data_IF_366268815677
#
_entry.id   IF_366268815677
#
_cell.length_a   1.000
_cell.length_b   1.000
_cell.length_c   1.000
_cell.angle_alpha   90.00
_cell.angle_beta   90.00
_cell.angle_gamma   90.00
#
_symmetry.space_group_name_H-M   'P 1'
#
loop_
_entity.id
_entity.type
_entity.pdbx_description
1 polymer ?
#
# COMPACT_ATOMS: atom_id res chain seq x y z
N UNK A 1 -35.06 16.94 4.27
CA UNK A 1 -34.55 17.76 2.87
C UNK A 1 -33.27 18.25 3.22
N UNK A 2 -32.30 18.04 2.11
CA UNK A 2 -31.22 18.35 1.74
C UNK A 2 -30.08 18.93 3.00
N UNK A 3 -29.21 18.49 2.91
CA UNK A 3 -27.99 17.84 1.96
C UNK A 3 -27.76 18.88 1.09
N UNK A 4 -26.58 19.68 1.26
CA UNK A 4 -24.99 19.98 0.38
C UNK A 4 -24.40 21.17 0.80
N UNK A 5 -22.87 20.59 1.17
CA UNK A 5 -21.62 21.71 0.71
C UNK A 5 -21.04 22.47 1.64
N UNK A 6 -20.61 21.52 2.40
CA UNK A 6 -19.27 22.19 3.41
C UNK A 6 -18.16 21.86 3.11
N UNK A 7 -17.70 20.75 2.04
CA UNK A 7 -16.36 20.71 1.21
C UNK A 7 -16.14 21.59 -0.06
N UNK A 8 -15.51 23.07 1.07
CA UNK A 8 -15.17 23.97 -0.31
C UNK A 8 -14.26 24.91 1.04
N UNK A 9 -12.92 23.67 1.32
CA UNK A 9 -11.45 24.46 1.29
C UNK A 9 -10.28 23.40 1.14
N UNK A 10 -10.63 23.37 0.13
CA UNK A 10 -9.33 22.62 -0.62
C UNK A 10 -8.89 23.60 -2.13
N UNK A 11 -8.60 24.64 -1.72
CA UNK A 11 -8.23 25.56 -2.93
C UNK A 11 -7.50 26.87 -1.97
N UNK A 12 -5.94 26.88 -1.69
CA UNK A 12 -4.62 27.48 -1.44
C UNK A 12 -4.53 27.70 -2.84
N UNK A 13 -5.04 28.60 -3.17
CA UNK A 13 -4.76 28.86 -4.71
C UNK A 13 -3.78 29.86 -4.41
N UNK A 14 -2.35 29.08 -4.22
CA UNK A 14 -1.06 30.03 -3.81
C UNK A 14 -0.63 30.81 -5.54
N UNK A 15 -0.35 32.12 -5.76
CA UNK A 15 0.22 33.18 -6.59
C UNK A 15 1.36 32.34 -6.95
N UNK A 16 1.98 32.64 -8.38
CA UNK A 16 3.16 31.68 -8.79
C UNK A 16 4.30 32.34 -8.38
N UNK A 17 4.30 32.44 -7.18
CA UNK A 17 5.38 31.96 -6.43
C UNK A 17 6.11 31.43 -6.71
N UNK A 18 7.16 31.53 -7.61
CA UNK A 18 8.58 30.44 -8.28
C UNK A 18 8.98 29.45 -7.17
N UNK A 19 8.01 28.29 -7.18
CA UNK A 19 8.20 27.32 -5.83
C UNK A 19 9.43 26.44 -7.19
N UNK A 20 10.10 26.20 -6.55
CA UNK A 20 11.45 25.62 -6.97
C UNK A 20 11.39 24.11 -7.05
N UNK A 21 12.11 23.73 -7.61
CA UNK A 21 11.46 21.96 -8.15
C UNK A 21 11.95 21.19 -6.47
N UNK A 22 10.13 20.89 -6.47
CA UNK A 22 10.56 20.34 -4.28
C UNK A 22 11.46 18.78 -4.82
N UNK A 23 12.31 18.95 -4.24
CA UNK A 23 13.18 17.57 -3.49
C UNK A 23 13.23 17.04 -2.18
N UNK A 24 13.70 15.73 -2.24
CA UNK A 24 13.84 15.11 -1.02
C UNK A 24 15.17 14.13 -0.61
N UNK A 25 15.86 14.19 0.50
CA UNK A 25 16.83 13.11 0.78
C UNK A 25 16.04 11.75 0.80
N UNK A 26 16.71 10.62 0.16
CA UNK A 26 15.49 9.74 0.18
C UNK A 26 17.10 8.79 -0.37
N UNK A 27 16.73 7.33 0.57
CA UNK A 27 17.68 5.84 0.62
C UNK A 27 16.74 5.55 -0.88
N UNK A 28 17.50 4.84 -1.36
CA UNK A 28 16.79 4.07 -2.34
C UNK A 28 16.07 2.75 -2.45
N UNK A 29 15.19 2.20 -3.08
CA UNK A 29 13.92 1.26 -3.39
C UNK A 29 15.77 -0.04 -3.14
N UNK A 30 15.60 -0.77 -2.13
CA UNK A 30 16.53 -1.96 -1.89
C UNK A 30 15.96 -2.42 -2.84
N UNK A 31 17.02 -3.90 -2.61
CA UNK A 31 16.99 -5.29 -3.66
C UNK A 31 15.77 -5.85 -3.55
N UNK A 32 14.49 -6.18 -2.26
CA UNK A 32 13.60 -6.50 -1.62
C UNK A 32 12.72 -6.14 -2.26
N UNK A 33 12.22 -4.36 -2.53
CA UNK A 33 11.62 -4.17 -3.48
C UNK A 33 11.98 -3.89 -4.91
N UNK A 34 12.84 -3.84 -5.56
CA UNK A 34 13.45 -4.32 -6.98
C UNK A 34 12.08 -5.00 -7.78
N UNK A 35 12.54 -4.88 -9.22
CA UNK A 35 11.75 -5.22 -10.01
C UNK A 35 11.46 -6.71 -10.26
N UNK A 36 12.33 -7.18 -9.84
CA UNK A 36 12.72 -9.15 -9.51
C UNK A 36 11.31 -9.72 -8.67
N UNK A 37 11.80 -9.10 -7.23
CA UNK A 37 10.64 -9.23 -6.41
C UNK A 37 9.57 -8.87 -6.31
N UNK A 38 9.18 -7.62 -6.96
CA UNK A 38 7.92 -7.11 -7.35
C UNK A 38 7.26 -7.93 -8.44
N UNK A 39 8.14 -8.69 -9.98
CA UNK A 39 7.80 -9.59 -10.52
C UNK A 39 7.15 -10.71 -10.07
N UNK A 40 8.27 -11.15 -9.42
CA UNK A 40 7.90 -12.37 -8.79
C UNK A 40 6.33 -12.31 -7.82
N UNK A 41 6.39 -11.19 -6.96
CA UNK A 41 4.88 -11.27 -6.31
C UNK A 41 4.26 -11.03 -7.28
N UNK A 42 3.64 -10.34 -8.83
CA UNK A 42 2.89 -10.36 -9.42
C UNK A 42 2.22 -11.69 -9.73
N UNK A 43 3.26 -12.56 -9.86
CA UNK A 43 3.08 -13.48 -10.80
C UNK A 43 2.61 -14.78 -10.09
N UNK A 44 2.85 -14.45 -8.59
CA UNK A 44 2.54 -15.08 -7.34
C UNK A 44 1.17 -14.65 -7.53
N UNK A 45 0.75 -13.49 -7.45
CA UNK A 45 -0.70 -13.06 -7.41
C UNK A 45 -1.59 -13.64 -8.48
N UNK A 46 -1.63 -13.17 -9.38
CA UNK A 46 -2.03 -13.73 -11.24
C UNK A 46 -1.98 -15.26 -11.29
N UNK A 47 -0.99 -15.99 -10.51
CA UNK A 47 -1.35 -17.42 -10.56
C UNK A 47 -2.29 -18.23 -9.41
N UNK A 48 -2.48 -17.42 -8.48
CA UNK A 48 -3.78 -17.22 -7.36
C UNK A 48 -5.04 -17.14 -7.99
N UNK A 49 -4.58 -16.34 -8.91
CA UNK A 49 -6.32 -16.14 -9.67
C UNK A 49 -6.35 -16.78 -10.61
N UNK A 50 -5.90 -17.34 -11.37
CA UNK A 50 -5.95 -17.94 -12.72
C UNK A 50 -5.72 -19.34 -12.51
N UNK A 51 -4.43 -19.81 -11.75
CA UNK A 51 -4.44 -21.21 -11.40
C UNK A 51 -5.54 -21.91 -10.08
N UNK A 52 -6.54 -20.88 -10.14
CA UNK A 52 -7.78 -21.27 -8.85
C UNK A 52 -8.37 -22.50 -8.27
N UNK A 53 -8.24 -23.63 -9.64
CA UNK A 53 -8.71 -24.56 -9.88
C UNK A 53 -7.78 -26.04 -9.47
N UNK A 54 -6.27 -25.50 -9.46
CA UNK A 54 -5.28 -26.55 -9.32
C UNK A 54 -4.64 -26.41 -7.84
N UNK A 55 -5.73 -27.01 -6.62
CA UNK A 55 -5.39 -26.75 -5.55
C UNK A 55 -3.81 -26.80 -5.05
N UNK A 56 -3.10 -27.51 -5.71
CA UNK A 56 -1.17 -27.71 -5.58
C UNK A 56 -0.99 -26.67 -5.86
N UNK A 57 -0.86 -26.01 -6.95
CA UNK A 57 -0.63 -24.33 -7.37
C UNK A 57 -0.75 -23.39 -6.54
N UNK A 58 -2.03 -23.48 -6.56
CA UNK A 58 -2.90 -21.83 -5.56
C UNK A 58 -2.51 -22.07 -4.51
N UNK A 59 -2.17 -23.22 -3.85
CA UNK A 59 -1.70 -23.42 -2.00
C UNK A 59 -0.47 -23.04 -2.24
N UNK A 60 0.56 -23.63 -3.32
CA UNK A 60 1.67 -22.65 -3.17
C UNK A 60 2.29 -21.46 -3.17
N UNK A 61 1.59 -21.21 -4.32
CA UNK A 61 1.48 -19.79 -4.98
C UNK A 61 0.74 -18.58 -3.70
N UNK A 62 0.34 -18.94 -2.77
CA UNK A 62 -0.67 -18.24 -1.86
C UNK A 62 0.46 -18.64 -0.73
N UNK A 63 0.64 -19.56 -0.29
CA UNK A 63 1.89 -19.96 0.63
C UNK A 63 2.87 -19.03 0.92
N UNK A 64 3.37 -18.58 -0.80
CA UNK A 64 4.09 -17.78 -0.71
C UNK A 64 4.18 -16.47 -1.41
N UNK A 65 3.03 -15.72 -1.23
CA UNK A 65 2.43 -14.56 -1.82
C UNK A 65 2.05 -13.82 -0.25
N UNK A 66 1.83 -14.37 1.02
CA UNK A 66 0.93 -13.93 2.11
C UNK A 66 2.12 -14.02 2.91
N UNK A 67 3.48 -14.46 2.88
CA UNK A 67 4.77 -13.90 3.75
C UNK A 67 5.56 -13.05 3.23
N UNK A 68 5.44 -12.42 1.60
CA UNK A 68 5.74 -11.74 0.89
C UNK A 68 4.89 -10.02 1.58
N UNK A 69 3.47 -10.35 1.61
CA UNK A 69 2.72 -9.04 1.91
C UNK A 69 2.98 -9.14 3.34
N UNK A 70 3.10 -9.90 4.47
CA UNK A 70 3.68 -9.79 5.79
C UNK A 70 4.50 -9.23 6.45
N UNK A 71 6.18 -9.69 5.08
CA UNK A 71 7.32 -8.99 5.36
C UNK A 71 7.30 -7.42 5.03
N UNK A 72 6.30 -7.37 3.52
CA UNK A 72 6.10 -5.81 3.66
C UNK A 72 5.36 -5.29 4.44
N UNK A 73 4.64 -5.67 5.54
CA UNK A 73 3.11 -5.42 6.33
C UNK A 73 4.18 -4.59 7.78
N UNK A 74 5.24 -5.60 8.23
CA UNK A 74 6.36 -5.38 9.26
C UNK A 74 7.29 -4.54 8.72
N UNK A 75 7.54 -4.67 7.23
CA UNK A 75 8.48 -3.21 6.80
C UNK A 75 8.05 -1.96 6.60
N UNK A 76 6.51 -1.65 6.55
CA UNK A 76 5.82 -0.55 6.74
C UNK A 76 5.49 0.01 8.27
N UNK A 77 5.54 -1.04 9.21
CA UNK A 77 5.74 -0.72 10.54
C UNK A 77 7.22 0.25 11.32
N UNK A 78 8.16 -1.27 10.87
CA UNK A 78 9.35 -0.39 11.30
C UNK A 78 9.84 0.88 10.69
N UNK A 79 9.57 1.16 9.14
CA UNK A 79 9.91 2.39 8.73
C UNK A 79 8.73 3.98 9.19
N UNK A 80 7.68 3.99 9.64
CA UNK A 80 6.63 4.22 10.75
C UNK A 80 7.26 4.89 11.97
N UNK A 81 7.57 3.45 12.36
CA UNK A 81 8.74 3.48 13.84
C UNK A 81 10.25 4.26 13.82
N UNK A 82 10.41 4.28 12.72
CA UNK A 82 11.86 4.96 12.57
C UNK A 82 11.76 5.89 11.36
N UNK A 83 10.91 6.68 11.59
CA UNK A 83 10.90 8.02 10.83
C UNK A 83 11.76 9.16 11.38
N UNK A 84 12.38 9.20 9.70
CA UNK A 84 13.04 10.68 9.73
C UNK A 84 12.47 11.82 9.18
N UNK A 85 12.19 13.20 9.89
CA UNK A 85 11.92 14.33 9.42
C UNK A 85 12.21 14.42 8.15
N UNK A 86 13.52 14.68 7.57
CA UNK A 86 14.52 15.14 6.67
C UNK A 86 14.98 13.95 5.56
N UNK A 87 14.45 12.81 6.10
CA UNK A 87 14.44 11.93 4.64
C UNK A 87 13.72 10.62 4.76
N UNK A 88 12.96 10.41 3.60
CA UNK A 88 12.07 9.09 3.16
C UNK A 88 13.00 8.01 2.14
N UNK A 89 12.85 7.04 3.41
CA UNK A 89 13.02 5.59 2.62
C UNK A 89 12.12 5.12 1.76
N UNK A 90 12.82 4.91 0.13
CA UNK A 90 11.50 4.73 -0.95
C UNK A 90 11.04 3.22 -1.00
N UNK A 91 11.35 2.01 -0.35
CA UNK A 91 11.00 1.36 0.40
C UNK A 91 9.50 1.17 0.75
N UNK A 92 8.68 2.64 1.07
CA UNK A 92 7.52 2.89 1.52
C UNK A 92 6.59 2.48 0.16
N UNK A 93 7.12 2.57 -1.11
CA UNK A 93 6.35 1.98 -2.09
C UNK A 93 6.14 1.07 -2.88
N UNK A 94 7.50 0.21 -2.59
CA UNK A 94 7.32 -1.66 -2.33
C UNK A 94 6.59 -2.07 -1.32
N UNK A 95 6.86 -1.79 -0.09
CA UNK A 95 6.00 -1.97 0.70
C UNK A 95 4.33 -1.97 1.14
N UNK A 96 3.93 -0.77 0.57
CA UNK A 96 2.47 -0.39 0.09
C UNK A 96 2.42 -1.33 -1.18
N UNK A 97 2.82 -0.70 -2.39
CA UNK A 97 1.94 -1.86 -3.26
C UNK A 97 2.15 -3.40 -2.72
N UNK A 98 2.84 -4.18 -2.31
CA UNK A 98 3.18 -5.82 -1.62
C UNK A 98 1.51 -5.79 -0.80
N UNK A 99 1.85 -4.78 0.34
CA UNK A 99 0.70 -4.76 1.06
C UNK A 99 -1.00 -4.29 0.35
N UNK A 100 -1.03 -3.35 -0.48
CA UNK A 100 -2.21 -3.00 -0.82
C UNK A 100 -2.65 -4.33 -1.99
N UNK A 101 -1.92 -5.08 -2.70
CA UNK A 101 -1.79 -6.03 -3.30
C UNK A 101 -2.44 -7.21 -2.73
N UNK A 102 -1.91 -7.32 -1.66
CA UNK A 102 -2.05 -8.67 -1.23
C UNK A 102 -4.04 -8.58 -0.09
N UNK A 103 -4.35 -7.32 -0.06
CA UNK A 103 -5.88 -6.81 0.48
C UNK A 103 -6.36 -6.75 -0.71
N UNK A 104 -6.13 -6.54 -1.70
CA UNK A 104 -7.20 -6.65 -2.57
C UNK A 104 -7.41 -7.67 -3.15
N UNK A 105 -6.31 -8.76 -3.90
CA UNK A 105 -6.90 -9.73 -4.14
C UNK A 105 -7.07 -11.12 -3.38
N UNK A 106 -6.30 -11.21 -2.25
CA UNK A 106 -6.83 -12.06 -1.21
C UNK A 106 -8.19 -12.52 -1.04
N UNK A 107 -8.76 -11.49 -0.47
CA UNK A 107 -10.19 -11.44 -0.79
C UNK A 107 -11.09 -12.07 -1.63
N UNK A 108 -10.53 -11.90 -2.92
CA UNK A 108 -11.27 -11.67 -4.61
C UNK A 108 -11.39 -12.96 -4.36
N UNK A 109 -10.23 -13.72 -4.31
CA UNK A 109 -9.27 -15.36 -3.96
C UNK A 109 -10.54 -16.01 -3.32
N UNK A 110 -10.99 -15.50 -1.91
CA UNK A 110 -11.32 -16.65 -0.93
C UNK A 110 -12.78 -16.47 -1.76
N UNK A 111 -13.59 -15.67 -2.02
CA UNK A 111 -14.64 -15.57 -2.74
C UNK A 111 -14.82 -16.16 -4.05
N UNK A 112 -13.79 -16.57 -5.03
CA UNK A 112 -14.01 -16.89 -6.01
C UNK A 112 -13.90 -18.80 -5.86
N UNK A 113 -13.09 -19.19 -4.91
CA UNK A 113 -12.97 -20.57 -4.76
C UNK A 113 -13.88 -20.81 -3.82
N UNK A 114 -14.37 -22.04 -4.32
CA UNK A 114 -15.06 -22.94 -3.31
C UNK A 114 -14.52 -23.58 -2.52
N UNK A 115 -13.10 -23.09 -1.99
CA UNK A 115 -12.54 -23.94 -1.57
C UNK A 115 -12.45 -24.33 -0.27
N UNK A 116 -12.61 -25.61 0.62
CA UNK A 116 -12.90 -26.21 1.46
C UNK A 116 -12.01 -26.00 2.61
N UNK A 117 -10.45 -25.42 2.61
CA UNK A 117 -9.31 -24.82 3.16
C UNK A 117 -9.29 -23.95 3.47
N UNK A 118 -10.01 -22.67 3.20
CA UNK A 118 -10.88 -21.21 3.81
C UNK A 118 -12.02 -21.80 4.78
N UNK A 119 -13.02 -22.61 4.52
CA UNK A 119 -13.99 -23.04 5.25
C UNK A 119 -13.30 -23.48 6.56
N UNK A 120 -12.62 -24.08 6.43
CA UNK A 120 -11.64 -24.66 8.23
C UNK A 120 -12.14 -23.48 9.13
N UNK A 121 -11.91 -23.79 10.34
CA UNK A 121 -11.99 -22.66 11.43
C UNK A 121 -10.22 -22.16 11.72
N UNK A 122 -9.40 -23.23 11.38
CA UNK A 122 -8.31 -23.04 11.50
C UNK A 122 -7.88 -21.72 10.42
N UNK A 123 -8.17 -22.08 9.07
CA UNK A 123 -7.53 -21.23 8.19
C UNK A 123 -8.06 -19.95 7.84
N UNK A 124 -9.57 -19.54 8.49
CA UNK A 124 -10.04 -18.50 8.50
C UNK A 124 -9.33 -17.74 9.29
N UNK A 125 -8.86 -17.88 10.84
CA UNK A 125 -7.92 -17.56 11.94
C UNK A 125 -6.81 -16.94 11.68
N UNK A 126 -5.86 -17.93 10.57
CA UNK A 126 -4.59 -17.38 10.23
C UNK A 126 -5.09 -16.11 9.24
N UNK A 127 -6.50 -15.98 8.42
CA UNK A 127 -6.48 -15.13 7.37
C UNK A 127 -6.96 -13.87 8.29
N UNK A 128 -7.58 -14.17 9.26
CA UNK A 128 -7.76 -12.60 9.97
C UNK A 128 -6.61 -12.13 10.76
N UNK A 129 -5.76 -13.21 11.06
CA UNK A 129 -4.34 -12.58 11.82
C UNK A 129 -3.42 -11.69 10.63
N UNK A 130 -3.42 -12.51 9.65
CA UNK A 130 -2.98 -11.96 8.54
C UNK A 130 -3.19 -10.77 7.85
N UNK A 131 -4.61 -10.40 7.64
CA UNK A 131 -5.04 -9.04 7.36
C UNK A 131 -5.40 -7.64 8.33
N UNK A 132 -4.84 -8.25 9.79
CA UNK A 132 -5.03 -7.58 11.11
C UNK A 132 -3.42 -6.96 10.70
N UNK A 133 -2.38 -7.78 10.44
CA UNK A 133 -1.20 -7.62 10.09
C UNK A 133 -0.86 -6.30 9.29
N UNK A 134 -1.25 -6.89 7.92
CA UNK A 134 -1.25 -6.13 6.65
C UNK A 134 -2.33 -4.56 6.82
N UNK A 135 -3.24 -4.69 7.69
CA UNK A 135 -3.83 -3.48 7.72
C UNK A 135 -2.90 -2.26 8.83
N UNK A 136 -2.47 -3.18 9.85
CA UNK A 136 -1.44 -2.57 10.32
C UNK A 136 -0.42 -1.78 10.08
N UNK A 137 0.56 -2.31 8.92
CA UNK A 137 1.27 -1.92 8.22
C UNK A 137 0.79 -0.93 6.90
N UNK A 138 -0.20 -1.48 6.40
CA UNK A 138 -0.87 -0.27 5.70
C UNK A 138 -1.55 1.33 6.29
N UNK A 139 -1.73 0.70 7.81
CA UNK A 139 -1.54 2.45 8.63
C UNK A 139 -0.63 2.67 8.58
N UNK A 140 0.64 2.35 8.86
CA UNK A 140 1.81 2.68 9.28
C UNK A 140 2.57 3.13 8.06
N UNK A 141 2.10 2.72 6.96
CA UNK A 141 2.82 3.26 5.76
C UNK A 141 1.61 4.45 5.42
N UNK A 142 0.12 4.92 5.56
CA UNK A 142 -0.26 5.92 5.21
C UNK A 142 0.31 7.08 5.85
N UNK A 143 0.34 7.02 7.12
CA UNK A 143 1.03 8.11 8.14
C UNK A 143 2.65 8.27 7.87
N UNK A 144 3.41 7.44 7.47
CA UNK A 144 4.59 7.56 6.34
C UNK A 144 4.76 8.51 5.26
N UNK A 145 3.63 7.97 4.24
CA UNK A 145 3.14 8.82 2.96
C UNK A 145 2.91 10.14 3.55
N UNK A 146 1.81 10.49 4.43
CA UNK A 146 1.09 11.67 5.36
C UNK A 146 2.36 12.94 5.60
N UNK A 147 3.87 11.88 6.26
CA UNK A 147 4.73 12.35 7.57
C UNK A 147 5.61 13.18 6.36
N UNK A 148 5.78 12.46 4.95
CA UNK A 148 7.27 12.64 4.27
C UNK A 148 6.90 14.56 3.52
N UNK A 149 7.70 14.97 4.11
CA UNK A 149 7.97 16.42 3.55
C UNK A 149 8.85 16.37 2.00
N UNK A 150 8.65 17.23 1.51
CA UNK A 150 9.11 18.09 0.34
C UNK A 150 9.97 19.54 0.09
N UNK A 151 11.23 19.83 -0.08
CA UNK A 151 11.85 21.33 0.14
C UNK A 151 11.76 21.37 -1.32
N UNK A 152 11.44 22.90 -1.43
CA UNK A 152 11.90 24.14 -2.54
C UNK A 152 13.44 23.99 -2.91
N UNK A 153 13.77 23.71 -4.17
CA UNK A 153 15.28 23.82 -4.22
C UNK A 153 15.02 24.81 -5.23
N UNK A 154 15.76 25.89 -5.38
CA UNK A 154 15.44 27.11 -6.20
C UNK A 154 17.00 27.07 -7.17
N UNK A 155 17.92 26.84 -6.71
CA UNK A 155 19.49 27.39 -7.43
C UNK A 155 19.75 25.94 -7.82
N UNK A 156 20.59 25.80 -8.32
CA UNK A 156 21.09 24.55 -9.25
C UNK A 156 23.08 24.76 -8.16
N UNK A 157 23.55 23.88 -8.48
CA UNK A 157 25.11 24.04 -7.77
C UNK A 157 26.28 24.99 -8.43
N UNK A 158 25.55 25.83 -9.57
CA UNK A 158 26.26 26.49 -10.37
C UNK A 158 25.31 28.08 -9.95
N UNK A 159 24.43 28.33 -9.01
CA UNK A 159 23.54 29.64 -8.88
C UNK A 159 22.67 30.01 -9.98
N UNK A 160 22.58 29.29 -10.83
CA UNK A 160 21.39 29.31 -11.58
C UNK A 160 20.08 29.28 -11.61
N UNK A 161 18.59 29.87 -11.91
CA UNK A 161 17.71 28.72 -11.30
C UNK A 161 17.44 27.56 -11.58
N UNK A 162 16.76 26.83 -10.65
CA UNK A 162 16.62 25.58 -11.01
C UNK A 162 15.20 25.07 -11.89
N UNK A 163 15.57 24.73 -13.15
CA UNK A 163 14.29 23.68 -13.94
C UNK A 163 13.51 23.35 -12.91
N UNK A 164 12.34 23.65 -13.24
CA UNK A 164 10.73 23.16 -12.67
C UNK A 164 10.47 21.56 -13.25
N UNK A 165 11.22 21.15 -14.33
CA UNK A 165 11.50 20.02 -14.84
C UNK A 165 12.51 18.74 -14.06
N UNK A 166 11.32 17.82 -13.61
CA UNK A 166 12.20 16.81 -12.52
C UNK A 166 13.05 16.18 -13.43
N UNK A 167 13.06 16.06 -15.16
CA UNK A 167 13.77 14.97 -16.11
C UNK A 167 15.06 15.74 -16.03
N UNK A 168 15.46 17.27 -15.74
CA UNK A 168 16.34 17.64 -15.33
C UNK A 168 17.48 17.92 -14.63
N UNK A 169 16.66 16.97 -13.65
CA UNK A 169 17.76 17.37 -12.12
C UNK A 169 19.01 16.69 -12.27
N UNK A 170 19.75 17.89 -11.73
CA UNK A 170 21.42 17.28 -12.21
C UNK A 170 21.97 16.33 -10.80
N UNK A 171 21.42 15.34 -10.96
CA UNK A 171 21.90 14.21 -10.03
C UNK A 171 23.50 14.18 -9.73
N UNK A 172 23.92 13.84 -8.35
CA UNK A 172 25.66 13.60 -8.38
C UNK A 172 26.38 15.06 -7.94
N UNK A 173 25.60 15.71 -8.44
CA UNK A 173 26.06 17.21 -8.15
C UNK A 173 26.06 17.77 -6.77
N UNK A 174 27.33 18.88 -6.97
CA UNK A 174 26.78 19.68 -5.50
C UNK A 174 25.66 20.57 -5.18
N UNK A 175 24.56 20.00 -5.55
CA UNK A 175 23.24 20.72 -5.10
C UNK A 175 22.78 20.82 -4.13
N UNK A 176 23.13 21.60 -2.92
CA UNK A 176 22.93 21.98 -1.74
C UNK A 176 21.78 21.74 -1.57
N UNK A 177 20.44 22.66 -2.17
CA UNK A 177 18.50 22.90 -1.67
C UNK A 177 18.84 23.29 -0.50
N UNK A 178 19.37 23.86 0.41
CA UNK A 178 19.44 23.62 2.01
C UNK A 178 19.33 21.96 2.46
N UNK A 179 19.63 21.34 1.98
CA UNK A 179 19.24 20.00 3.06
C UNK A 179 20.62 19.39 2.89
N UNK A 180 20.94 18.80 3.97
CA UNK A 180 22.35 17.92 4.10
C UNK A 180 21.96 16.39 4.41
N UNK A 181 22.53 15.50 3.41
CA UNK A 181 21.85 14.30 2.81
C UNK A 181 23.01 13.84 2.37
N UNK A 182 24.41 13.09 3.15
CA UNK A 182 25.33 12.16 3.23
C UNK A 182 25.60 11.19 3.71
N UNK A 183 26.39 10.21 3.78
CA UNK A 183 27.03 9.34 4.61
C UNK A 183 27.45 9.69 5.55
N UNK A 184 28.22 10.89 5.59
CA UNK A 184 28.84 11.57 7.08
C UNK A 184 28.00 12.48 7.48
N UNK A 185 27.13 13.15 7.29
CA UNK A 185 26.80 14.56 7.88
C UNK A 185 24.98 13.84 8.44
N UNK A 186 24.34 13.24 7.85
CA UNK A 186 23.41 12.29 8.01
C UNK A 186 22.35 12.65 6.58
N UNK A 187 21.08 12.42 7.12
CA UNK A 187 20.49 12.13 8.27
C UNK A 187 20.72 9.99 8.10
N UNK A 188 20.78 9.73 9.24
CA UNK A 188 20.61 8.41 8.96
C UNK A 188 19.67 7.59 9.54
N UNK A 189 19.71 6.24 8.90
CA UNK A 189 18.73 5.36 9.34
C UNK A 189 19.44 4.17 10.49
N UNK A 190 18.25 3.72 11.25
CA UNK A 190 18.52 2.53 11.47
C UNK A 190 18.87 1.46 11.00
N UNK A 191 18.01 1.52 9.88
CA UNK A 191 17.44 0.06 9.20
C UNK A 191 18.94 0.05 7.85
N UNK A 192 19.58 1.37 7.07
CA UNK A 192 20.30 1.33 6.18
C UNK A 192 21.34 1.52 7.05
N UNK A 193 22.91 0.10 6.87
CA UNK A 193 23.77 -0.02 7.82
C UNK A 193 24.73 -0.13 6.60
N UNK A 194 25.93 0.14 6.68
CA UNK A 194 26.99 -0.46 6.23
C UNK A 194 27.02 0.16 4.44
N UNK A 195 26.68 -1.07 3.28
CA UNK A 195 26.55 -1.01 1.98
C UNK A 195 25.32 -0.48 1.27
N UNK A 196 24.28 -0.35 2.40
CA UNK A 196 23.02 0.24 2.33
C UNK A 196 22.71 1.28 2.97
N UNK A 197 23.45 2.26 3.29
CA UNK A 197 23.22 3.70 4.14
C UNK A 197 23.64 5.01 3.13
N UNK A 198 23.82 4.55 2.10
CA UNK A 198 23.57 5.27 0.78
C UNK A 198 22.46 6.59 0.68
N UNK A 199 22.52 7.17 0.98
CA UNK A 199 21.28 8.44 0.56
C UNK A 199 21.46 9.42 -0.62
N UNK A 200 20.74 9.57 -1.09
CA UNK A 200 20.58 11.07 -2.07
C UNK A 200 19.50 11.75 -2.08
N UNK A 201 20.20 13.21 -2.81
CA UNK A 201 18.91 14.25 -3.57
C UNK A 201 17.93 13.53 -4.59
N UNK A 202 17.21 13.49 -4.67
CA UNK A 202 16.44 13.42 -5.74
C UNK A 202 15.23 14.01 -5.65
N UNK A 203 14.44 14.68 -7.16
CA UNK A 203 13.22 15.22 -7.04
C UNK A 203 11.97 14.61 -6.77
N UNK A 204 11.12 15.17 -5.75
CA UNK A 204 9.97 14.64 -4.89
C UNK A 204 9.53 13.99 -6.71
N UNK A 205 8.81 12.64 -6.11
CA UNK A 205 7.80 11.59 -6.71
C UNK A 205 6.68 12.09 -7.43
N UNK A 206 6.85 12.47 -8.56
CA UNK A 206 5.58 13.14 -9.15
C UNK A 206 4.41 12.28 -9.79
N UNK A 207 4.73 10.93 -9.61
CA UNK A 207 3.65 10.20 -10.70
C UNK A 207 3.07 9.68 -9.87
N UNK A 208 3.49 9.10 -8.76
CA UNK A 208 2.38 8.93 -7.11
C UNK A 208 3.22 9.29 -6.38
N UNK A 209 2.45 10.79 -6.52
CA UNK A 209 2.99 11.61 -5.25
C UNK A 209 2.73 10.91 -3.91
N UNK A 210 3.35 11.41 -2.90
CA UNK A 210 2.76 11.18 -1.51
C UNK A 210 1.53 11.43 -1.07
N UNK A 211 0.94 12.82 -1.55
CA UNK A 211 -0.62 12.64 -0.70
C UNK A 211 -1.73 12.04 -1.69
N UNK A 212 -1.02 11.33 -3.46
CA UNK A 212 -1.97 10.81 -3.64
C UNK A 212 -1.76 9.23 -2.84
N UNK A 213 -0.74 8.72 -2.62
CA UNK A 213 -0.32 7.25 -2.12
C UNK A 213 -1.29 7.41 -0.79
N UNK A 214 -1.26 8.37 0.19
CA UNK A 214 -1.84 8.14 1.15
C UNK A 214 -3.05 7.71 1.07
N UNK A 215 -3.93 8.59 -0.17
CA UNK A 215 -5.17 8.62 -0.39
C UNK A 215 -5.66 6.94 -0.54
N UNK A 216 -4.64 6.34 -1.95
CA UNK A 216 -4.44 5.26 -2.03
C UNK A 216 -4.41 4.44 -1.06
N UNK A 217 -3.80 4.62 0.10
CA UNK A 217 -3.38 3.55 0.93
C UNK A 217 -4.71 3.61 2.29
N UNK A 218 -4.99 4.89 2.20
CA UNK A 218 -6.12 5.02 3.13
C UNK A 218 -7.55 4.57 2.65
N UNK A 219 -7.82 4.40 1.18
CA UNK A 219 -8.79 3.31 0.47
C UNK A 219 -8.59 2.35 0.94
N UNK A 220 -7.26 1.18 0.22
CA UNK A 220 -7.04 0.01 0.83
C UNK A 220 -7.04 -0.37 2.25
N UNK A 221 -7.15 0.69 3.44
CA UNK A 221 -7.33 0.08 4.64
C UNK A 221 -8.67 -0.09 4.47
N UNK A 222 -9.71 0.97 4.18
CA UNK A 222 -11.31 1.24 4.31
C UNK A 222 -11.32 -0.66 3.97
N UNK A 223 -10.90 -0.61 2.49
CA UNK A 223 -11.18 -2.09 1.77
C UNK A 223 -11.17 -3.43 2.76
N UNK A 224 -9.76 -3.55 3.27
CA UNK A 224 -9.38 -4.42 4.44
C UNK A 224 -10.40 -4.51 5.75
N UNK A 225 -10.59 -3.23 6.11
CA UNK A 225 -11.81 -3.46 7.34
C UNK A 225 -12.99 -3.44 6.98
N UNK A 226 -13.88 -3.49 6.08
CA UNK A 226 -14.83 -3.63 5.61
C UNK A 226 -14.90 -5.24 4.76
N UNK A 227 -13.96 -5.81 4.91
CA UNK A 227 -13.40 -7.34 4.55
C UNK A 227 -13.58 -8.17 5.81
N UNK A 228 -13.01 -7.34 6.43
CA UNK A 228 -12.44 -7.91 8.00
C UNK A 228 -13.90 -7.90 8.75
N UNK A 229 -14.51 -6.91 8.60
CA UNK A 229 -15.63 -7.09 9.13
C UNK A 229 -17.19 -7.97 8.35
N UNK A 230 -17.39 -7.63 7.15
CA UNK A 230 -17.81 -8.94 6.57
C UNK A 230 -17.29 -10.46 6.72
N UNK A 231 -15.87 -10.89 6.73
CA UNK A 231 -15.77 -12.08 7.33
C UNK A 231 -16.02 -12.86 8.60
N UNK A 232 -16.40 -11.01 9.70
CA UNK A 232 -17.05 -11.60 11.03
C UNK A 232 -18.13 -12.39 11.17
N UNK A 233 -18.67 -11.18 10.54
CA UNK A 233 -20.44 -10.79 9.94
C UNK A 233 -20.83 -12.73 9.92
N UNK A 234 -20.28 -13.11 9.12
CA UNK A 234 -20.24 -14.61 7.84
C UNK A 234 -20.15 -15.93 9.21
N UNK A 235 -19.07 -15.66 9.94
CA UNK A 235 -18.82 -16.27 10.73
C UNK A 235 -19.80 -16.95 11.92
N UNK A 236 -20.58 -15.40 12.57
CA UNK A 236 -21.24 -15.29 13.51
C UNK A 236 -22.54 -15.83 12.79
N UNK A 237 -22.90 -15.53 11.72
CA UNK A 237 -24.41 -16.22 10.99
C UNK A 237 -24.25 -17.70 11.29
N UNK A 238 -22.98 -17.97 10.51
CA UNK A 238 -22.64 -19.37 10.60
C UNK A 238 -22.64 -20.90 11.79
N UNK A 239 -21.99 -20.01 13.04
CA UNK A 239 -21.93 -20.34 14.56
C UNK A 239 -23.74 -20.47 14.66
N UNK A 240 -24.04 -19.77 14.89
CA UNK A 240 -25.69 -19.82 15.08
C UNK A 240 -26.46 -20.23 14.15
N UNK A 241 -26.81 -20.88 12.80
CA UNK A 241 -27.18 -21.64 12.21
C UNK A 241 -26.63 -23.00 12.38
N UNK A 242 -25.67 -23.39 13.00
CA UNK A 242 -25.16 -24.76 13.69
C UNK A 242 -25.67 -24.96 15.35
N UNK A 243 -26.42 -23.74 15.96
CA UNK A 243 -26.59 -23.78 16.95
C UNK A 243 -28.23 -24.25 16.97
N UNK A 244 -29.00 -23.51 15.82
CA UNK A 244 -30.03 -22.86 16.02
C UNK A 244 -31.22 -24.34 15.12
N UNK A 245 -29.84 -25.85 14.66
CA UNK A 245 -30.48 -26.74 14.89
C UNK A 245 -31.29 -27.47 15.84
N UNK A 246 -31.21 -27.16 16.96
CA UNK A 246 -31.79 -27.79 18.11
C UNK A 246 -33.64 -27.20 17.67
N UNK A 247 -34.42 -27.77 18.07
CA UNK A 247 -35.77 -27.06 17.78
C UNK A 247 -35.67 -26.64 19.27
N UNK A 248 -36.32 -25.05 19.19
CA UNK A 248 -36.40 -24.06 19.77
C UNK A 248 -37.84 -23.73 19.45
N UNK A 249 -38.57 -24.13 20.82
CA UNK A 249 -40.06 -23.95 20.73
C UNK A 249 -39.95 -22.64 20.91
N UNK A 250 -41.31 -21.85 20.31
CA UNK A 250 -41.96 -20.50 20.51
C UNK A 250 -41.01 -19.44 20.96
N UNK A 251 -41.09 -18.76 20.26
CA UNK A 251 -40.71 -16.91 20.73
C UNK A 251 -40.89 -16.23 19.55
N UNK A 252 -41.95 -15.42 19.44
CA UNK A 252 -41.74 -13.98 17.96
C UNK A 252 -40.74 -13.05 18.68
N UNK A 253 -40.16 -12.74 18.16
CA UNK A 253 -39.34 -11.29 18.17
C UNK A 253 -38.85 -10.52 17.09
N UNK A 254 -39.61 -9.32 16.90
CA UNK A 254 -38.85 -8.73 15.29
C UNK A 254 -37.90 -7.78 16.05
N UNK A 255 -36.66 -7.67 15.50
CA UNK A 255 -35.81 -6.08 15.78
C UNK A 255 -34.43 -6.04 14.68
N UNK A 256 -34.99 -5.37 13.78
CA UNK A 256 -35.34 -3.89 14.01
C UNK A 256 -34.51 -2.33 14.06
N UNK A 257 -33.12 -2.77 13.27
CA UNK A 257 -31.84 -2.28 13.12
C UNK A 257 -30.99 -2.56 12.63
N UNK A 258 -30.78 -2.47 11.01
CA UNK A 258 -29.62 -2.53 10.48
C UNK A 258 -29.81 -2.60 9.10
N UNK A 259 -29.78 -1.08 8.63
CA UNK A 259 -29.92 -0.37 7.20
C UNK A 259 -28.62 0.14 6.51
N UNK A 260 -27.47 0.38 7.56
CA UNK A 260 -26.35 1.16 6.72
C UNK A 260 -25.47 -0.40 6.94
N UNK A 261 -25.26 -0.97 8.15
CA UNK A 261 -24.24 -2.06 7.82
C UNK A 261 -24.66 -3.23 7.18
N UNK A 262 -26.09 -3.59 7.14
CA UNK A 262 -26.59 -4.54 6.13
C UNK A 262 -26.46 -4.18 4.41
N UNK A 263 -26.32 -3.21 4.18
CA UNK A 263 -26.26 -2.11 2.47
C UNK A 263 -24.58 -2.59 2.42
N UNK A 264 -23.96 -2.31 3.31
CA UNK A 264 -22.21 -2.68 2.99
C UNK A 264 -22.01 -4.02 2.83
N UNK A 265 -22.67 -4.55 3.83
CA UNK A 265 -22.24 -6.47 3.93
C UNK A 265 -23.00 -6.66 2.22
N UNK A 266 -24.52 -6.28 2.25
CA UNK A 266 -24.60 -6.60 1.10
C UNK A 266 -24.11 -6.56 -0.59
N UNK A 267 -23.51 -4.92 -0.42
CA UNK A 267 -22.55 -4.92 -1.34
C UNK A 267 -21.37 -5.55 -1.64
N UNK A 268 -20.79 -5.78 -1.01
CA UNK A 268 -19.23 -6.48 -0.80
C UNK A 268 -20.14 -8.04 -0.57
N UNK A 269 -21.09 -8.42 -0.21
CA UNK A 269 -21.22 -9.71 -0.75
C UNK A 269 -21.48 -9.84 -2.08
N UNK A 270 -22.18 -8.67 -3.22
CA UNK A 270 -22.52 -8.73 -4.34
C UNK A 270 -21.24 -9.32 -5.28
N UNK A 271 -21.93 -9.71 -6.06
CA UNK A 271 -20.50 -10.32 -7.55
C UNK A 271 -20.07 -8.65 -7.68
N UNK A 272 -20.66 -7.26 -7.86
CA UNK A 272 -19.98 -6.37 -8.39
C UNK A 272 -18.65 -5.90 -7.46
N UNK A 273 -18.84 -6.94 -6.49
CA UNK A 273 -17.18 -6.49 -5.27
C UNK A 273 -16.05 -7.03 -6.06
N UNK A 274 -16.06 -8.25 -6.71
CA UNK A 274 -15.49 -8.90 -7.92
C UNK A 274 -14.28 -8.22 -8.65
N UNK A 275 -15.05 -7.23 -9.58
CA UNK A 275 -14.84 -6.84 -10.57
C UNK A 275 -13.61 -5.53 -10.09
N UNK A 276 -14.49 -4.90 -9.16
CA UNK A 276 -13.96 -3.76 -8.68
C UNK A 276 -12.60 -3.75 -7.76
N UNK A 277 -12.77 -5.11 -6.96
CA UNK A 277 -11.17 -4.93 -6.55
C UNK A 277 -9.96 -5.80 -7.53
N UNK A 278 -10.37 -6.62 -8.46
CA UNK A 278 -9.39 -6.53 -9.33
C UNK A 278 -8.74 -5.31 -10.52
N UNK A 279 -10.12 -4.71 -10.74
CA UNK A 279 -9.50 -2.91 -11.40
C UNK A 279 -8.51 -2.82 -10.74
N UNK A 280 -9.37 -2.15 -9.23
CA UNK A 280 -8.21 -1.57 -8.08
C UNK A 280 -6.87 -2.06 -8.14
N UNK A 281 -6.77 -3.42 -7.93
CA UNK A 281 -5.63 -3.86 -8.24
C UNK A 281 -4.18 -4.06 -9.66
N UNK A 282 -5.26 -3.51 -10.71
CA UNK A 282 -4.84 -3.57 -11.88
C UNK A 282 -4.44 -2.53 -11.94
N UNK A 283 -4.87 -1.26 -11.56
CA UNK A 283 -4.89 0.36 -11.79
C UNK A 283 -3.45 0.49 -10.55
N UNK A 284 -3.47 -0.34 -9.55
CA UNK A 284 -2.16 -0.08 -8.29
C UNK A 284 -1.21 -0.82 -9.04
N UNK A 285 -1.29 -1.69 -10.08
CA UNK A 285 0.10 -2.43 -10.65
C UNK A 285 0.70 -1.22 -11.56
N UNK A 286 -0.18 -0.84 -12.25
CA UNK A 286 0.30 0.15 -13.75
C UNK A 286 0.93 1.43 -13.13
N UNK A 287 0.08 2.00 -12.25
CA UNK A 287 0.68 3.60 -11.25
C UNK A 287 1.49 3.32 -10.69
N UNK A 288 1.91 2.28 -9.72
CA UNK A 288 3.04 1.72 -9.09
C UNK A 288 4.16 1.67 -10.09
N UNK A 289 3.85 0.69 -10.98
CA UNK A 289 5.11 0.56 -11.92
C UNK A 289 5.85 1.65 -13.07
N UNK A 290 5.10 2.61 -13.36
CA UNK A 290 5.31 4.05 -13.64
C UNK A 290 5.79 4.96 -12.95
N UNK A 291 5.69 4.74 -11.27
CA UNK A 291 6.07 5.33 -10.55
C UNK A 291 7.77 5.06 -10.13
N UNK A 292 7.71 3.53 -10.35
CA UNK A 292 9.11 2.87 -9.96
C UNK A 292 10.12 3.10 -11.73
N UNK A 293 9.56 3.34 -12.53
CA UNK A 293 10.45 3.55 -13.39
C UNK A 293 10.56 5.04 -13.63
N UNK A 294 9.92 5.73 -13.10
CA UNK A 294 10.18 6.97 -12.90
C UNK A 294 11.93 8.01 -12.15
N UNK A 295 12.54 8.42 -12.85
CA UNK A 295 13.53 9.33 -12.71
C UNK A 295 13.78 8.82 -11.24
N UNK A 296 12.97 10.04 -10.20
CA UNK A 296 13.46 10.53 -8.56
C UNK A 296 13.61 8.91 -8.20
N UNK A 297 12.48 7.99 -8.20
CA UNK A 297 12.56 6.64 -7.74
C UNK A 297 13.38 5.56 -7.32
N UNK A 298 13.77 5.35 -9.20
CA UNK A 298 14.80 4.48 -10.22
C UNK A 298 16.01 4.79 -10.08
N UNK A 299 16.35 5.89 -9.54
CA UNK A 299 17.90 6.69 -8.89
C UNK A 299 18.46 5.94 -8.01
N UNK A 300 19.51 5.16 -8.41
CA UNK A 300 20.19 4.33 -8.22
C UNK A 300 19.45 3.09 -7.05
N UNK A 301 18.72 2.78 -7.71
CA UNK A 301 18.11 1.46 -7.08
C UNK A 301 18.52 0.45 -7.86
N UNK A 302 18.92 -0.44 -7.23
CA UNK A 302 19.65 -1.71 -7.66
C UNK A 302 18.82 -2.67 -8.78
N UNK A 303 20.09 -1.91 -9.70
CA UNK A 303 19.78 -2.80 -10.92
C UNK A 303 19.51 -4.63 -11.08
N UNK A 304 18.79 -5.68 -11.92
CA UNK A 304 18.52 -6.48 -11.70
C UNK A 304 20.12 -6.77 -12.68
N UNK A 305 21.01 -6.96 -11.83
CA UNK A 305 22.73 -7.29 -12.52
C UNK A 305 21.99 -8.76 -13.35
N UNK A 306 22.44 -8.44 -14.57
CA UNK A 306 22.69 -9.61 -14.83
C UNK A 306 24.03 -10.69 -14.72
N UNK A 307 23.39 -12.14 -14.07
CA UNK A 307 24.40 -12.78 -14.07
C UNK A 307 25.43 -13.62 -15.34
#
# INVERSE_FOLDING_TARGET
SNLSASVASASNAVNPVDDGLQVICAWPVSGSYGAGSRVLFYVLVVTTVFARKLDWIKSAALSTALPLSTAAAVHGIVLASLHRDTAVDMDIYGAFQMCSLGTLVVPLMIKLTKSHEFSTHTGRRIMFIWAGLVLAGLICLDIEFFRAQTFPCLEDGQGNPMSSNPKRFPYGTNVTCKLTCSETDGPFSPIRIGSANNIYKIPAPNTLTFGAATLVAAGCCIHTIIWMVVMTERFNTRTNSCETNEPISGTQATKGSMNDVNLMVHLFLSVAAIPVSGCAAVAIIIVSEINFFSGPVNYQSEALANI
#
